data_IF_586999384581
#
_entry.id   IF_586999384581
#
_cell.length_a   1.000
_cell.length_b   1.000
_cell.length_c   1.000
_cell.angle_alpha   90.00
_cell.angle_beta   90.00
_cell.angle_gamma   90.00
#
_symmetry.space_group_name_H-M   'P 1'
#
loop_
_entity.id
_entity.type
_entity.pdbx_description
1 polymer ?
#
# COMPACT_ATOMS: atom_id res chain seq x y z
N UNK A 1 -33.33 32.70 19.60
CA UNK A 1 -31.59 31.87 18.70
C UNK A 1 -32.56 30.60 18.51
N UNK A 2 -32.36 30.41 16.73
CA UNK A 2 -32.51 29.79 16.15
C UNK A 2 -31.91 28.61 16.34
N UNK A 3 -32.00 26.88 17.67
CA UNK A 3 -31.51 25.95 17.56
C UNK A 3 -30.67 25.39 16.17
N UNK A 4 -29.31 26.11 16.48
CA UNK A 4 -28.54 25.62 15.20
C UNK A 4 -28.47 23.87 14.97
N UNK A 5 -29.30 24.39 13.31
CA UNK A 5 -29.28 22.64 12.86
C UNK A 5 -28.39 21.51 12.86
N UNK A 6 -28.14 21.05 13.96
CA UNK A 6 -26.78 19.60 14.33
C UNK A 6 -26.61 19.24 12.39
N UNK A 7 -24.94 19.84 12.09
CA UNK A 7 -24.74 19.49 10.75
C UNK A 7 -24.89 17.56 10.69
N UNK A 8 -24.70 17.24 9.44
CA UNK A 8 -24.24 16.33 8.44
C UNK A 8 -22.61 15.85 8.27
N UNK A 9 -22.38 14.73 8.73
CA UNK A 9 -21.85 13.77 8.46
C UNK A 9 -21.90 12.46 7.02
N UNK A 10 -21.55 12.95 6.41
CA UNK A 10 -21.86 11.58 4.94
C UNK A 10 -20.87 10.78 4.96
N UNK A 11 -21.16 9.63 5.48
CA UNK A 11 -20.55 8.46 5.71
C UNK A 11 -20.31 7.30 4.43
N UNK A 12 -19.78 6.85 4.20
CA UNK A 12 -19.54 5.80 2.62
C UNK A 12 -19.41 4.35 3.44
N UNK A 13 -19.80 4.22 4.80
CA UNK A 13 -19.67 3.13 5.77
C UNK A 13 -18.61 2.12 5.80
N UNK A 14 -17.44 2.64 6.07
CA UNK A 14 -16.18 1.80 6.42
C UNK A 14 -16.32 1.09 7.27
N UNK A 15 -16.03 1.77 8.91
CA UNK A 15 -16.71 0.99 9.64
C UNK A 15 -18.18 1.11 10.58
N UNK A 16 -18.97 0.36 10.42
CA UNK A 16 -20.18 0.82 11.36
C UNK A 16 -20.17 0.38 12.88
N UNK A 17 -18.80 -0.27 13.17
CA UNK A 17 -18.69 -1.28 14.47
C UNK A 17 -17.78 0.06 15.02
N UNK A 18 -17.46 0.74 14.90
CA UNK A 18 -16.61 1.53 15.01
C UNK A 18 -16.72 2.31 16.63
N UNK A 19 -16.28 2.24 17.75
CA UNK A 19 -16.59 2.99 19.36
C UNK A 19 -16.88 4.06 19.20
N UNK A 20 -15.96 5.11 18.45
CA UNK A 20 -16.11 6.18 18.27
C UNK A 20 -17.27 6.98 17.33
N UNK A 21 -17.86 6.20 15.91
CA UNK A 21 -18.78 6.52 15.11
C UNK A 21 -19.80 6.48 16.31
N UNK A 22 -19.96 5.48 17.28
CA UNK A 22 -21.23 5.02 18.13
C UNK A 22 -21.08 6.09 19.60
N UNK A 23 -19.87 6.63 19.68
CA UNK A 23 -19.80 7.14 21.07
C UNK A 23 -20.89 8.58 20.80
N UNK A 24 -21.12 8.93 22.02
CA UNK A 24 -22.04 9.62 22.34
C UNK A 24 -22.05 10.63 22.31
N UNK A 25 -20.67 10.99 21.90
CA UNK A 25 -19.92 12.62 21.47
C UNK A 25 -20.03 12.99 20.26
N UNK A 26 -19.95 11.74 19.37
CA UNK A 26 -20.31 12.00 17.91
C UNK A 26 -21.46 11.53 17.88
N UNK A 27 -22.19 11.28 18.16
CA UNK A 27 -23.72 11.25 17.97
C UNK A 27 -24.65 12.42 18.48
N UNK A 28 -23.48 13.80 18.89
CA UNK A 28 -23.97 14.59 20.04
C UNK A 28 -23.58 15.56 18.82
N UNK A 29 -22.76 15.68 17.93
CA UNK A 29 -21.77 16.38 17.54
C UNK A 29 -22.42 16.93 16.02
N UNK A 30 -22.55 15.27 15.51
CA UNK A 30 -23.14 14.94 14.01
C UNK A 30 -24.32 14.30 13.82
N UNK A 31 -25.26 14.49 12.83
CA UNK A 31 -26.45 13.49 12.09
C UNK A 31 -25.87 12.83 11.10
N UNK A 32 -25.77 11.39 10.79
CA UNK A 32 -25.17 10.35 9.87
C UNK A 32 -25.90 10.13 8.75
N UNK A 33 -25.43 10.49 7.34
CA UNK A 33 -25.89 10.19 6.14
C UNK A 33 -25.08 8.89 5.48
N UNK A 34 -25.68 7.65 5.67
CA UNK A 34 -24.99 6.78 5.06
C UNK A 34 -25.09 6.56 3.47
N UNK A 35 -24.29 6.69 2.45
CA UNK A 35 -24.34 6.15 1.28
C UNK A 35 -23.64 5.31 0.84
N UNK A 36 -24.17 4.35 -0.53
CA UNK A 36 -23.36 3.36 -0.45
C UNK A 36 -22.94 3.66 -2.13
N UNK A 37 -21.47 3.51 -2.33
CA UNK A 37 -21.42 4.26 -3.11
C UNK A 37 -20.75 3.03 -4.81
N UNK A 38 -21.87 2.92 -5.41
CA UNK A 38 -22.41 1.80 -6.91
C UNK A 38 -21.91 3.12 -8.10
N UNK A 39 -22.57 3.78 -8.25
CA UNK A 39 -22.08 4.87 -9.66
C UNK A 39 -22.10 6.28 -9.25
N UNK A 40 -21.68 6.76 -10.35
CA UNK A 40 -21.28 8.36 -10.26
C UNK A 40 -22.57 8.80 -10.13
N UNK A 41 -23.45 8.50 -10.76
CA UNK A 41 -24.70 9.00 -11.03
C UNK A 41 -25.74 8.94 -9.83
N UNK A 42 -25.53 7.71 -9.38
CA UNK A 42 -26.27 7.53 -7.75
C UNK A 42 -25.67 8.27 -6.98
N UNK A 43 -24.79 8.31 -6.81
CA UNK A 43 -23.92 9.71 -5.65
C UNK A 43 -24.58 10.86 -6.14
N UNK A 44 -24.44 11.40 -7.04
CA UNK A 44 -25.15 13.08 -7.45
C UNK A 44 -26.37 12.59 -6.89
N UNK A 45 -27.24 11.84 -7.42
CA UNK A 45 -28.66 11.76 -7.35
C UNK A 45 -29.13 11.56 -5.58
N UNK A 46 -27.69 10.38 -5.19
CA UNK A 46 -28.17 11.07 -3.33
C UNK A 46 -27.97 12.33 -2.90
N UNK A 47 -26.55 13.02 -3.44
CA UNK A 47 -26.03 14.49 -3.17
C UNK A 47 -27.30 14.97 -3.35
N UNK A 48 -27.87 15.24 -4.00
CA UNK A 48 -29.48 16.18 -4.59
C UNK A 48 -30.44 16.19 -4.08
N UNK A 49 -31.02 14.54 -3.46
CA UNK A 49 -31.78 14.26 -2.05
C UNK A 49 -31.41 14.88 -1.31
N UNK A 50 -30.43 15.43 -0.79
CA UNK A 50 -29.85 15.78 0.36
C UNK A 50 -29.23 17.16 0.36
N UNK A 51 -29.31 17.56 -0.48
CA UNK A 51 -28.98 19.40 -1.39
C UNK A 51 -29.53 20.43 -0.05
N UNK A 52 -29.91 20.03 0.63
CA UNK A 52 -30.47 20.99 1.68
C UNK A 52 -29.99 20.63 2.74
N UNK A 53 -29.44 19.83 2.90
CA UNK A 53 -28.87 18.92 4.53
C UNK A 53 -27.27 19.80 4.48
N UNK A 54 -27.25 20.10 5.79
CA UNK A 54 -25.31 21.18 6.32
C UNK A 54 -24.28 19.63 6.32
N UNK A 55 -23.79 18.75 5.25
CA UNK A 55 -23.08 18.43 5.38
C UNK A 55 -21.69 18.92 5.54
N UNK A 56 -20.98 18.74 6.51
CA UNK A 56 -19.61 18.95 6.73
C UNK A 56 -18.58 18.76 6.94
N UNK A 57 -18.90 17.23 6.61
CA UNK A 57 -17.86 16.16 6.91
C UNK A 57 -18.20 14.68 5.99
N UNK A 58 -17.20 14.43 4.91
CA UNK A 58 -17.15 13.21 4.45
C UNK A 58 -16.51 12.24 4.96
N UNK A 59 -17.13 11.12 5.39
CA UNK A 59 -16.46 9.68 6.07
C UNK A 59 -15.68 8.82 5.07
N UNK A 60 -14.85 8.83 4.29
CA UNK A 60 -14.77 8.18 2.94
C UNK A 60 -14.25 6.83 2.67
N UNK A 61 -13.82 6.77 4.03
CA UNK A 61 -13.25 5.02 4.19
C UNK A 61 -12.10 4.91 3.64
N UNK A 62 -11.78 3.30 3.13
CA UNK A 62 -10.97 2.98 2.77
C UNK A 62 -11.15 2.56 1.02
N UNK A 63 -10.21 3.11 0.53
CA UNK A 63 -10.38 4.03 -1.59
C UNK A 63 -11.92 3.77 -1.77
N UNK A 64 -13.01 4.18 -1.46
CA UNK A 64 -14.68 4.08 -1.45
C UNK A 64 -15.26 4.35 -2.63
N UNK A 65 -14.12 5.67 -2.60
CA UNK A 65 -14.51 6.57 -4.06
C UNK A 65 -14.34 5.91 -5.44
N UNK A 66 -13.84 4.07 -5.65
CA UNK A 66 -12.92 3.80 -6.54
C UNK A 66 -14.58 3.17 -7.49
N UNK A 67 -15.43 2.82 -6.61
CA UNK A 67 -16.80 2.51 -7.20
C UNK A 67 -17.56 3.74 -8.15
N UNK A 68 -17.56 4.95 -8.16
CA UNK A 68 -17.44 5.56 -8.98
C UNK A 68 -16.53 6.61 -9.55
N UNK A 69 -15.25 5.92 -9.88
CA UNK A 69 -14.44 6.50 -10.45
C UNK A 69 -13.08 7.45 -9.78
N UNK A 70 -13.09 7.45 -8.95
CA UNK A 70 -12.64 8.86 -7.94
C UNK A 70 -13.33 9.62 -7.95
N UNK A 71 -12.27 10.96 -6.95
CA UNK A 71 -13.77 12.12 -6.52
C UNK A 71 -12.77 13.10 -7.86
N UNK A 72 -13.62 13.14 -8.74
CA UNK A 72 -12.51 13.99 -9.93
C UNK A 72 -13.36 15.02 -9.82
N UNK A 73 -12.53 16.15 -10.60
CA UNK A 73 -13.02 17.36 -11.08
C UNK A 73 -14.66 17.39 -10.99
N UNK A 74 -14.91 16.87 -11.52
CA UNK A 74 -16.18 16.97 -12.97
C UNK A 74 -17.19 16.74 -11.36
N UNK A 75 -17.18 15.89 -10.76
CA UNK A 75 -17.72 15.21 -9.35
C UNK A 75 -17.71 16.64 -7.96
N UNK A 76 -16.85 17.05 -8.02
CA UNK A 76 -16.59 18.05 -6.73
C UNK A 76 -16.92 19.21 -7.62
N UNK A 77 -17.25 19.59 -8.36
CA UNK A 77 -17.52 20.74 -9.01
C UNK A 77 -19.01 20.52 -9.95
N UNK A 78 -19.87 19.44 -9.54
CA UNK A 78 -20.92 19.31 -9.92
C UNK A 78 -22.01 20.01 -8.93
N UNK A 79 -23.03 20.84 -8.88
CA UNK A 79 -23.85 21.47 -8.26
C UNK A 79 -24.82 21.35 -6.88
N UNK A 80 -25.23 19.61 -7.01
CA UNK A 80 -25.45 19.05 -6.15
C UNK A 80 -23.99 19.10 -5.27
N UNK A 81 -22.74 18.81 -5.32
CA UNK A 81 -21.85 18.33 -4.53
C UNK A 81 -22.14 19.85 -3.40
N UNK A 82 -21.76 19.13 -1.91
CA UNK A 82 -21.70 20.71 -1.23
C UNK A 82 -20.91 21.37 -0.79
N UNK A 83 -20.04 21.60 -2.02
CA UNK A 83 -19.06 23.05 -2.17
C UNK A 83 -18.68 23.71 -0.85
N UNK A 84 -19.98 24.11 -0.37
CA UNK A 84 -20.38 25.64 -0.01
C UNK A 84 -20.20 25.00 1.57
N UNK A 85 -20.43 24.29 2.16
CA UNK A 85 -20.73 23.36 3.59
C UNK A 85 -19.44 22.41 3.94
N UNK A 86 -19.25 21.55 3.07
CA UNK A 86 -18.08 20.43 3.02
C UNK A 86 -16.94 21.21 3.71
N UNK A 87 -16.67 20.83 5.22
CA UNK A 87 -15.03 21.36 5.39
C UNK A 87 -13.83 20.08 5.27
N UNK A 88 -14.27 19.22 5.15
CA UNK A 88 -13.19 17.83 5.45
C UNK A 88 -13.61 16.32 4.33
N UNK A 89 -12.82 15.91 4.01
CA UNK A 89 -13.18 14.56 3.82
C UNK A 89 -11.67 13.38 4.36
N UNK A 90 -12.54 12.65 5.14
CA UNK A 90 -11.06 11.82 5.46
C UNK A 90 -11.24 10.66 4.91
N UNK A 91 -10.28 9.94 4.79
CA UNK A 91 -9.44 8.36 4.33
C UNK A 91 -9.08 8.06 4.99
N UNK A 92 -9.62 6.20 5.35
CA UNK A 92 -9.08 5.29 6.08
C UNK A 92 -7.42 4.89 5.54
N UNK A 93 -7.05 5.58 4.21
CA UNK A 93 -6.30 5.20 3.47
C UNK A 93 -5.01 5.85 3.24
N UNK A 94 -3.81 5.55 3.02
CA UNK A 94 -2.80 6.23 2.50
C UNK A 94 -2.86 6.90 0.88
N UNK A 95 -3.27 6.18 0.04
CA UNK A 95 -3.51 7.06 -1.22
C UNK A 95 -4.74 7.72 -1.52
N UNK A 96 -4.64 8.91 -2.19
CA UNK A 96 -5.88 9.27 -2.71
C UNK A 96 -5.76 9.39 -4.50
N UNK A 97 -4.67 9.06 -5.30
CA UNK A 97 -4.30 9.68 -6.38
C UNK A 97 -5.83 9.64 -7.27
N UNK A 98 -6.75 8.83 -7.28
CA UNK A 98 -8.16 9.35 -7.31
C UNK A 98 -9.26 10.26 -7.05
N UNK A 99 -8.11 11.19 -6.48
CA UNK A 99 -9.04 12.53 -5.68
C UNK A 99 -8.29 13.46 -6.41
N UNK A 100 -9.28 14.51 -6.88
CA UNK A 100 -8.82 16.19 -7.67
C UNK A 100 -8.64 16.73 -5.94
N UNK A 101 -7.06 16.85 -5.75
CA UNK A 101 -6.31 17.42 -4.38
C UNK A 101 -6.74 19.22 -5.50
N UNK A 102 -6.13 19.62 -6.48
CA UNK A 102 -6.41 21.15 -6.89
C UNK A 102 -8.04 21.64 -6.65
N UNK A 103 -9.12 20.79 -7.10
CA UNK A 103 -10.32 21.26 -6.94
C UNK A 103 -10.48 21.19 -5.45
N UNK A 104 -10.48 20.51 -4.66
CA UNK A 104 -10.62 20.23 -3.20
C UNK A 104 -10.28 21.73 -2.32
N UNK A 105 -8.61 22.33 -3.32
CA UNK A 105 -7.81 23.50 -2.53
C UNK A 105 -8.68 24.97 -2.99
N UNK A 106 -9.12 24.62 -4.46
CA UNK A 106 -10.10 25.79 -4.99
C UNK A 106 -11.69 25.83 -3.80
N UNK A 107 -12.21 25.33 -3.63
CA UNK A 107 -13.31 25.10 -2.51
C UNK A 107 -12.72 25.28 -1.14
N UNK A 108 -11.75 24.54 -0.15
CA UNK A 108 -11.00 24.90 0.79
C UNK A 108 -11.29 23.68 1.79
N UNK A 109 -11.86 22.96 0.77
CA UNK A 109 -12.19 21.41 1.49
C UNK A 109 -10.67 20.56 1.93
N UNK A 110 -10.69 20.18 2.77
CA UNK A 110 -9.96 20.16 3.53
C UNK A 110 -9.26 17.88 3.03
N UNK A 111 -8.71 17.72 2.85
CA UNK A 111 -8.36 16.08 3.02
C UNK A 111 -7.45 15.85 3.99
N UNK A 112 -7.91 14.52 4.74
CA UNK A 112 -7.24 14.13 5.32
C UNK A 112 -6.90 12.28 4.72
N UNK A 113 -6.12 11.82 4.93
CA UNK A 113 -5.23 10.80 4.54
C UNK A 113 -5.19 9.83 6.10
N UNK A 114 -4.87 8.58 5.86
CA UNK A 114 -3.81 7.28 7.09
C UNK A 114 -2.44 8.09 6.89
N UNK A 115 -2.09 8.35 8.48
CA UNK A 115 -0.09 8.10 8.48
C UNK A 115 0.07 6.98 9.39
N UNK A 116 1.21 6.54 9.24
CA UNK A 116 1.88 6.04 10.44
C UNK A 116 1.73 6.81 11.64
N UNK A 117 2.63 7.26 11.55
CA UNK A 117 3.33 8.88 12.35
C UNK A 117 2.06 9.89 12.73
N UNK A 118 1.54 9.74 13.56
CA UNK A 118 1.06 10.54 14.43
C UNK A 118 1.44 11.37 15.60
N UNK A 119 1.01 12.65 15.82
CA UNK A 119 1.85 13.45 16.98
C UNK A 119 1.65 12.86 18.48
N UNK A 120 2.38 12.55 19.30
CA UNK A 120 2.33 12.05 20.50
C UNK A 120 1.26 12.52 21.72
N UNK A 121 1.09 13.70 21.06
CA UNK A 121 -0.18 14.52 21.71
C UNK A 121 -1.94 13.80 21.25
N UNK A 122 -1.76 13.13 20.57
CA UNK A 122 -3.09 11.80 20.36
C UNK A 122 -3.18 10.90 21.09
N UNK A 123 -4.35 10.62 22.21
CA UNK A 123 -4.61 9.62 22.81
C UNK A 123 -5.61 8.75 22.40
N UNK A 124 -5.13 8.57 21.02
CA UNK A 124 -6.22 6.90 20.38
C UNK A 124 -5.25 6.34 21.26
N UNK A 125 -5.89 5.66 22.06
CA UNK A 125 -5.47 4.79 23.03
C UNK A 125 -4.96 3.50 22.29
N UNK A 126 -5.45 2.84 21.15
CA UNK A 126 -4.86 1.76 20.32
C UNK A 126 -4.11 1.89 19.43
N UNK A 127 -3.69 3.13 19.35
CA UNK A 127 -3.02 3.84 17.47
C UNK A 127 -1.36 3.37 17.99
N UNK A 128 -1.10 2.43 17.07
CA UNK A 128 0.45 1.79 16.86
C UNK A 128 1.20 2.66 16.03
N UNK A 129 2.56 3.62 16.72
CA UNK A 129 3.53 4.06 15.56
C UNK A 129 4.24 3.18 14.06
N UNK A 130 4.00 3.19 13.02
CA UNK A 130 4.26 2.08 12.08
C UNK A 130 3.76 0.57 11.45
N UNK A 131 2.70 1.09 12.65
CA UNK A 131 1.33 -0.29 12.10
C UNK A 131 1.29 -0.89 10.69
N UNK A 132 1.08 0.44 9.66
CA UNK A 132 0.87 -0.49 7.92
C UNK A 132 2.47 -0.66 7.74
N UNK A 133 3.37 0.36 8.01
CA UNK A 133 4.72 -0.13 7.37
C UNK A 133 5.19 -1.55 8.37
N UNK A 134 4.75 -1.31 9.42
CA UNK A 134 5.24 -3.08 9.82
C UNK A 134 4.13 -4.48 8.78
N UNK A 135 2.66 -3.95 8.93
CA UNK A 135 2.35 -5.60 7.99
C UNK A 135 2.79 -5.55 6.55
N UNK A 136 2.85 -4.42 5.81
CA UNK A 136 3.35 -3.99 4.09
C UNK A 136 4.65 -4.85 4.58
N UNK A 137 5.53 -4.76 5.73
CA UNK A 137 6.99 -5.32 5.78
C UNK A 137 6.69 -6.73 5.88
N UNK A 138 5.85 -7.06 6.51
CA UNK A 138 5.37 -8.72 6.61
C UNK A 138 5.26 -9.63 5.20
N UNK A 139 4.28 -9.00 4.36
CA UNK A 139 3.97 -9.24 3.32
C UNK A 139 5.22 -9.36 2.26
N UNK A 140 6.05 -8.03 2.29
CA UNK A 140 7.19 -7.98 1.72
C UNK A 140 8.71 -9.22 1.84
N UNK A 141 8.45 -9.49 3.51
CA UNK A 141 9.64 -10.76 3.44
C UNK A 141 8.61 -12.23 3.26
N UNK A 142 7.86 -12.16 3.46
CA UNK A 142 6.91 -13.63 2.76
C UNK A 142 7.08 -13.78 1.50
N UNK A 143 7.25 -12.34 0.36
CA UNK A 143 7.35 -12.47 -0.35
C UNK A 143 8.71 -12.65 -1.31
N UNK A 144 9.89 -11.83 -0.67
CA UNK A 144 11.39 -12.47 -0.65
C UNK A 144 11.50 -13.83 -0.04
N UNK A 145 10.77 -14.62 0.64
CA UNK A 145 10.78 -15.66 0.99
C UNK A 145 10.56 -16.59 0.35
N UNK A 146 9.45 -16.32 -0.26
CA UNK A 146 9.01 -17.05 -1.51
C UNK A 146 9.98 -17.52 -2.69
N UNK A 147 10.40 -16.42 -2.95
CA UNK A 147 11.21 -16.50 -3.97
C UNK A 147 12.53 -17.04 -4.27
N UNK A 148 12.75 -16.87 -2.81
CA UNK A 148 14.14 -17.76 -2.33
C UNK A 148 13.79 -19.79 -1.90
N UNK A 149 12.59 -19.81 -1.71
CA UNK A 149 12.07 -20.79 -0.53
C UNK A 149 11.36 -21.51 -1.11
N UNK A 150 10.42 -21.29 -2.29
CA UNK A 150 9.28 -21.64 -3.41
C UNK A 150 8.13 -22.56 -2.04
N UNK A 151 7.91 -22.06 -1.15
CA UNK A 151 7.00 -23.05 -0.06
C UNK A 151 5.83 -23.03 -0.39
N UNK A 152 4.82 -21.45 -1.01
CA UNK A 152 3.77 -21.80 -1.53
C UNK A 152 3.51 -22.72 -2.64
N UNK A 153 4.74 -22.52 -3.31
CA UNK A 153 4.09 -23.87 -4.65
C UNK A 153 4.82 -25.18 -4.26
N UNK A 154 5.46 -25.15 -3.23
CA UNK A 154 5.77 -26.62 -2.73
C UNK A 154 4.38 -27.27 -1.82
N UNK A 155 3.70 -26.52 -1.17
CA UNK A 155 2.86 -26.29 -0.44
C UNK A 155 1.64 -27.01 -1.43
N UNK A 156 1.11 -26.49 -2.60
CA UNK A 156 0.34 -26.57 -3.49
C UNK A 156 0.59 -27.94 -4.39
N UNK A 157 1.73 -28.26 -4.42
CA UNK A 157 1.79 -29.25 -5.37
C UNK A 157 1.64 -30.54 -4.31
N UNK A 158 1.78 -31.06 -2.86
CA UNK A 158 1.86 -31.83 -1.59
C UNK A 158 0.46 -31.93 -1.21
N UNK A 159 -0.21 -30.71 -1.64
CA UNK A 159 -2.23 -30.74 -1.45
C UNK A 159 -2.14 -31.93 -2.50
N UNK A 160 -1.98 -32.00 -3.71
CA UNK A 160 -2.29 -32.71 -4.86
C UNK A 160 -2.08 -34.05 -4.53
N UNK A 161 -0.67 -34.32 -4.31
CA UNK A 161 0.07 -35.46 -4.20
C UNK A 161 0.13 -36.37 -2.88
N UNK A 162 -0.32 -35.78 -1.86
CA UNK A 162 -0.57 -36.10 -0.45
C UNK A 162 0.88 -36.68 -0.11
N UNK A 163 2.23 -36.61 -0.34
CA UNK A 163 3.38 -37.65 -0.11
C UNK A 163 4.46 -36.80 -0.38
N UNK A 164 5.00 -36.79 0.45
CA UNK A 164 6.45 -35.54 0.73
C UNK A 164 7.69 -36.44 0.03
N UNK A 165 7.82 -37.52 -0.54
CA UNK A 165 8.89 -37.95 -1.30
C UNK A 165 8.14 -37.74 -2.90
N UNK A 166 7.27 -37.80 -3.35
CA UNK A 166 6.96 -38.18 -4.48
C UNK A 166 6.31 -36.53 -4.61
N UNK A 167 6.07 -35.58 -3.80
CA UNK A 167 6.47 -33.97 -3.99
C UNK A 167 7.82 -33.82 -4.69
N UNK A 168 8.48 -33.85 -3.64
CA UNK A 168 10.26 -33.70 -4.10
C UNK A 168 10.22 -34.36 -5.22
N UNK A 169 10.62 -35.48 -5.36
CA UNK A 169 10.65 -35.76 -6.67
C UNK A 169 9.81 -35.38 -8.09
N UNK A 170 8.69 -34.95 -8.07
CA UNK A 170 7.62 -34.38 -9.25
C UNK A 170 8.51 -32.89 -9.04
N UNK A 171 8.71 -32.35 -8.16
CA UNK A 171 9.09 -30.65 -8.41
C UNK A 171 10.57 -30.65 -8.92
N UNK A 172 11.45 -31.35 -8.22
CA UNK A 172 12.73 -31.89 -9.17
C UNK A 172 12.48 -32.74 -10.62
N UNK A 173 11.45 -33.30 -11.19
CA UNK A 173 11.45 -34.28 -11.85
C UNK A 173 12.60 -35.31 -12.09
N UNK A 174 13.01 -35.75 -11.23
CA UNK A 174 13.70 -37.19 -10.73
C UNK A 174 12.75 -38.24 -10.15
N UNK A 175 13.41 -39.44 -10.03
CA UNK A 175 12.95 -40.36 -9.70
C UNK A 175 13.93 -40.96 -8.39
N UNK A 176 13.45 -41.56 -7.00
CA UNK A 176 14.37 -41.68 -6.17
C UNK A 176 14.54 -40.90 -4.88
N UNK A 177 14.82 -40.83 -3.84
CA UNK A 177 15.21 -39.66 -3.09
C UNK A 177 15.45 -38.27 -3.70
N UNK A 178 14.94 -37.14 -3.08
CA UNK A 178 15.38 -35.90 -3.64
C UNK A 178 14.96 -35.53 -1.87
N UNK A 179 16.22 -34.20 -1.84
CA UNK A 179 16.47 -34.09 -0.48
C UNK A 179 15.33 -32.53 -0.71
N UNK A 180 15.00 -32.35 -1.75
CA UNK A 180 13.83 -30.54 -1.76
C UNK A 180 15.02 -29.61 -2.37
N UNK A 181 16.48 -29.43 -2.21
CA UNK A 181 17.01 -28.38 -3.02
C UNK A 181 16.36 -28.26 -4.10
N UNK A 182 16.57 -29.21 -5.34
CA UNK A 182 16.31 -29.22 -6.70
C UNK A 182 15.14 -28.63 -7.19
N UNK A 183 14.77 -27.78 -7.98
CA UNK A 183 13.60 -26.59 -8.29
C UNK A 183 13.54 -27.02 -10.20
N UNK A 184 12.48 -26.67 -10.18
CA UNK A 184 12.21 -26.63 -12.10
C UNK A 184 12.97 -26.16 -12.65
N UNK A 185 13.01 -26.03 -13.93
CA UNK A 185 13.91 -25.60 -14.89
C UNK A 185 15.35 -26.13 -14.35
N UNK A 186 15.81 -26.76 -13.85
CA UNK A 186 17.31 -27.05 -12.92
C UNK A 186 18.03 -25.49 -11.67
N UNK A 187 16.77 -25.36 -11.75
CA UNK A 187 17.17 -24.05 -10.39
C UNK A 187 17.33 -24.82 -9.03
N UNK A 188 17.81 -23.86 -8.02
CA UNK A 188 18.10 -25.26 -6.85
C UNK A 188 17.26 -23.50 -5.81
N UNK A 189 16.60 -24.29 -4.75
CA UNK A 189 16.19 -23.41 -3.63
C UNK A 189 17.85 -22.85 -3.08
N UNK A 190 17.50 -21.50 -2.52
CA UNK A 190 18.09 -20.64 -1.91
C UNK A 190 17.70 -20.40 -0.45
N UNK A 191 19.07 -20.11 0.39
CA UNK A 191 18.64 -19.18 1.21
C UNK A 191 19.35 -17.83 1.11
N UNK A 192 18.20 -17.14 1.82
CA UNK A 192 18.09 -15.45 1.77
C UNK A 192 19.30 -15.23 2.73
N UNK A 193 19.71 -15.74 3.40
CA UNK A 193 20.62 -15.05 4.32
C UNK A 193 22.30 -14.77 3.92
N UNK A 194 22.58 -13.88 3.98
CA UNK A 194 23.76 -13.04 3.92
C UNK A 194 23.86 -12.88 2.41
N UNK A 195 22.67 -12.74 1.15
CA UNK A 195 22.22 -12.35 0.13
C UNK A 195 22.23 -10.62 0.03
N UNK A 196 22.45 -10.08 -0.32
CA UNK A 196 22.34 -8.79 -0.72
C UNK A 196 21.10 -7.97 -1.43
N UNK A 197 19.97 -7.16 -0.55
CA UNK A 197 18.91 -6.91 -0.47
C UNK A 197 18.77 -5.75 -0.66
N UNK A 198 18.20 -4.82 -2.60
CA UNK A 198 18.12 -3.59 -2.37
C UNK A 198 17.07 -2.81 -2.48
N UNK A 199 16.48 -1.89 -1.00
CA UNK A 199 15.11 -1.74 -1.29
C UNK A 199 15.08 -0.13 -1.40
N UNK A 200 14.41 -0.50 -2.51
CA UNK A 200 13.66 1.29 -3.66
C UNK A 200 12.59 1.73 -2.56
N UNK A 201 13.21 3.07 -2.10
CA UNK A 201 12.41 3.74 -1.17
C UNK A 201 12.80 3.72 0.13
N UNK A 202 13.14 4.68 0.95
CA UNK A 202 13.60 4.01 2.37
C UNK A 202 12.86 5.12 2.92
N UNK A 203 11.56 5.30 2.70
CA UNK A 203 10.01 5.69 3.77
C UNK A 203 10.15 4.91 4.89
N UNK A 204 8.96 5.08 5.36
CA UNK A 204 8.53 4.28 6.44
C UNK A 204 8.64 2.58 6.42
N UNK A 205 7.60 2.43 5.48
CA UNK A 205 7.43 1.10 4.74
C UNK A 205 8.39 0.42 4.34
N UNK A 206 9.03 1.10 3.93
CA UNK A 206 10.96 0.65 3.36
C UNK A 206 12.05 0.20 4.59
N UNK A 207 11.91 1.56 5.58
CA UNK A 207 12.61 0.90 6.44
C UNK A 207 12.29 -0.30 7.29
N UNK A 208 10.78 -0.54 7.24
CA UNK A 208 10.49 -1.78 8.00
C UNK A 208 10.79 -2.89 7.58
N UNK A 209 10.70 -3.10 5.84
CA UNK A 209 11.07 -4.02 5.29
C UNK A 209 12.52 -4.20 5.35
N UNK A 210 13.29 -3.43 4.98
CA UNK A 210 14.56 -3.58 5.45
C UNK A 210 14.88 -4.14 7.04
N UNK A 211 14.27 -3.42 8.47
CA UNK A 211 14.58 -4.49 9.47
C UNK A 211 14.56 -6.07 9.31
N UNK A 212 12.90 -5.87 9.04
CA UNK A 212 12.38 -7.18 8.90
C UNK A 212 13.34 -8.38 8.41
N UNK A 213 13.64 -7.78 6.86
CA UNK A 213 14.89 -8.56 5.93
C UNK A 213 15.82 -8.88 6.21
N UNK A 214 16.25 -7.86 7.23
CA UNK A 214 18.08 -7.70 7.82
C UNK A 214 17.57 -8.36 9.07
N UNK A 215 17.14 -8.40 10.01
CA UNK A 215 17.12 -9.07 11.27
C UNK A 215 16.44 -10.57 11.22
N UNK A 216 15.75 -10.92 10.36
CA UNK A 216 14.60 -11.74 10.60
C UNK A 216 15.39 -12.95 9.29
N UNK A 217 15.71 -12.46 8.35
CA UNK A 217 16.45 -13.02 7.16
C UNK A 217 17.66 -13.55 7.12
N UNK A 218 18.57 -12.25 7.80
CA UNK A 218 19.71 -11.92 7.68
C UNK A 218 20.42 -11.55 6.53
N UNK A 219 19.29 -10.86 5.61
CA UNK A 219 20.19 -10.36 4.65
C UNK A 219 21.34 -8.94 4.39
N UNK A 220 21.86 -8.75 3.48
CA UNK A 220 22.54 -7.53 3.77
C UNK A 220 22.15 -6.61 2.63
N UNK A 221 21.29 -5.37 3.74
CA UNK A 221 20.73 -4.49 3.20
C UNK A 221 21.41 -3.05 2.68
N UNK A 222 21.09 -2.68 1.26
CA UNK A 222 21.39 -1.70 0.82
C UNK A 222 20.04 -0.79 0.41
N UNK A 223 19.91 0.47 0.10
CA UNK A 223 18.72 1.67 -0.51
C UNK A 223 18.88 1.93 -1.21
N UNK A 224 17.88 3.05 -2.22
CA UNK A 224 17.43 3.73 -2.43
C UNK A 224 16.95 5.25 -1.87
N UNK A 225 17.41 5.80 -2.06
CA UNK A 225 16.40 7.33 -1.75
C UNK A 225 17.04 8.44 -2.18
N UNK A 226 16.29 9.71 -2.43
CA UNK A 226 16.66 10.78 -3.60
C UNK A 226 18.10 11.75 -2.70
N UNK A 227 17.87 11.59 -1.42
CA UNK A 227 19.11 11.88 -0.32
C UNK A 227 19.45 11.04 0.60
N UNK A 228 20.63 10.66 0.86
CA UNK A 228 21.63 9.89 1.85
C UNK A 228 20.47 10.00 3.13
N UNK A 229 20.65 9.42 4.20
CA UNK A 229 19.53 9.38 5.50
C UNK A 229 20.82 8.73 6.94
N UNK A 230 21.28 9.74 7.05
CA UNK A 230 22.71 9.90 7.89
C UNK A 230 22.07 9.19 9.20
N UNK A 231 21.18 9.49 9.81
CA UNK A 231 20.85 8.73 10.56
C UNK A 231 20.26 7.26 10.68
N UNK A 232 19.86 7.11 9.54
CA UNK A 232 19.75 5.38 9.33
C UNK A 232 21.69 4.67 8.91
N UNK A 233 22.64 5.38 8.16
CA UNK A 233 23.71 5.23 8.41
C UNK A 233 24.49 5.00 9.23
N UNK A 234 24.32 5.30 10.50
CA UNK A 234 24.94 5.10 11.72
C UNK A 234 23.91 4.70 12.21
N UNK A 235 22.61 4.38 12.66
CA UNK A 235 21.94 3.90 13.54
C UNK A 235 21.77 2.18 12.74
N UNK A 236 21.88 1.59 11.16
CA UNK A 236 22.03 0.61 10.87
C UNK A 236 23.02 -0.09 9.86
N UNK A 237 24.19 1.17 9.40
CA UNK A 237 25.06 0.50 8.51
C UNK A 237 24.62 0.68 7.34
N UNK A 238 23.52 0.59 6.97
CA UNK A 238 22.68 -0.18 5.37
C UNK A 238 23.81 1.06 4.15
N UNK A 239 24.00 0.26 3.54
CA UNK A 239 24.60 0.82 2.49
C UNK A 239 23.59 1.92 1.65
N UNK A 240 23.47 3.06 0.92
CA UNK A 240 23.24 4.11 0.35
C UNK A 240 23.67 3.94 -1.20
N UNK A 241 22.34 4.01 -1.88
CA UNK A 241 22.84 4.67 -3.50
C UNK A 241 21.43 5.58 -3.96
N UNK A 242 21.96 6.70 -4.60
CA UNK A 242 21.24 7.21 -5.07
C UNK A 242 20.38 6.80 -6.26
N UNK A 243 19.24 6.78 -6.21
CA UNK A 243 18.64 6.73 -7.73
C UNK A 243 18.48 7.41 -8.62
N UNK A 244 19.86 6.87 -9.26
CA UNK A 244 20.04 7.72 -10.89
C UNK A 244 20.91 6.52 -11.78
N UNK A 245 21.32 7.07 -12.70
CA UNK A 245 22.00 6.27 -13.37
C UNK A 245 23.42 5.41 -13.05
N UNK A 246 23.80 5.86 -11.77
CA UNK A 246 24.76 5.05 -10.95
C UNK A 246 24.38 3.72 -10.18
N UNK A 247 23.27 4.00 -9.75
CA UNK A 247 22.63 2.69 -9.59
C UNK A 247 22.91 1.24 -10.47
N UNK A 248 22.76 1.29 -11.88
CA UNK A 248 22.78 0.40 -12.91
C UNK A 248 23.84 -0.59 -13.02
N UNK A 249 25.39 0.24 -12.21
CA UNK A 249 26.66 -0.65 -12.10
C UNK A 249 26.28 -1.50 -11.08
N UNK A 250 25.12 -1.26 -10.03
CA UNK A 250 25.37 -2.23 -9.13
C UNK A 250 24.89 -3.00 -8.77
N UNK A 251 23.38 -2.88 -9.89
CA UNK A 251 22.19 -3.74 -9.53
C UNK A 251 22.65 -5.59 -9.50
N UNK A 252 23.92 -5.72 -10.40
CA UNK A 252 24.38 -7.24 -10.45
C UNK A 252 24.39 -8.19 -9.09
N UNK A 253 25.23 -7.43 -8.16
CA UNK A 253 24.81 -7.39 -6.91
C UNK A 253 23.90 -8.25 -5.81
N UNK A 254 22.85 -7.82 -6.37
CA UNK A 254 21.41 -8.03 -5.62
C UNK A 254 20.74 -8.97 -6.26
N UNK A 255 20.66 -9.63 -5.08
CA UNK A 255 19.52 -11.27 -5.45
C UNK A 255 17.69 -10.65 -4.66
N UNK A 256 17.51 -9.60 -4.01
CA UNK A 256 16.48 -9.57 -3.59
C UNK A 256 16.70 -7.70 -4.27
N UNK A 257 15.66 -7.26 -4.76
CA UNK A 257 15.02 -5.80 -5.22
C UNK A 257 13.31 -5.89 -4.57
N UNK A 258 13.14 -5.03 -3.61
CA UNK A 258 12.17 -4.56 -2.84
C UNK A 258 11.28 -3.21 -3.60
N UNK A 259 10.68 -3.06 -4.06
CA UNK A 259 10.12 -1.55 -4.54
C UNK A 259 9.00 -1.51 -3.30
N UNK A 260 9.09 -0.22 -2.79
CA UNK A 260 8.13 0.70 -1.63
C UNK A 260 8.54 2.43 -2.31
N UNK A 261 8.85 2.11 -3.73
CA UNK A 261 8.35 4.14 -4.14
C UNK A 261 6.87 4.35 -3.84
N UNK A 262 6.65 5.16 -4.17
CA UNK A 262 5.41 5.85 -4.15
C UNK A 262 5.03 5.74 -5.94
N UNK A 263 4.02 5.47 -6.13
CA UNK A 263 3.35 5.85 -8.27
C UNK A 263 3.54 7.23 -8.21
N UNK A 264 4.52 7.76 -8.71
CA UNK A 264 4.60 8.94 -9.59
C UNK A 264 5.01 8.86 -11.04
N UNK A 265 5.23 10.25 -11.81
CA UNK A 265 5.66 10.43 -13.16
C UNK A 265 6.99 10.28 -13.31
N UNK A 266 7.66 10.25 -12.07
CA UNK A 266 8.97 10.26 -12.21
C UNK A 266 9.80 8.81 -12.07
N UNK A 267 8.46 7.95 -11.01
CA UNK A 267 9.08 6.39 -10.79
C UNK A 267 8.26 5.52 -11.92
N UNK A 268 7.47 5.74 -12.37
CA UNK A 268 6.60 5.34 -13.34
C UNK A 268 7.82 4.79 -14.43
N UNK A 269 7.64 2.91 -14.69
CA UNK A 269 8.32 2.61 -15.73
C UNK A 269 9.60 2.34 -15.25
N UNK A 270 10.35 2.69 -13.70
CA UNK A 270 11.94 2.79 -13.36
C UNK A 270 12.09 1.37 -13.81
N UNK A 271 11.28 0.27 -13.56
CA UNK A 271 11.80 -1.09 -13.72
C UNK A 271 11.35 -1.49 -15.07
N UNK A 272 12.13 -1.21 -15.88
CA UNK A 272 12.23 -1.65 -17.39
C UNK A 272 13.10 -2.21 -17.69
N UNK A 273 13.21 -2.62 -18.92
CA UNK A 273 13.98 -3.70 -19.77
C UNK A 273 15.67 -3.44 -19.33
N UNK A 274 16.08 -2.10 -19.11
CA UNK A 274 17.25 -1.36 -19.09
C UNK A 274 17.30 -1.67 -17.03
N UNK A 275 16.56 -1.37 -16.58
CA UNK A 275 16.98 -1.86 -15.54
C UNK A 275 17.18 -3.39 -14.74
N UNK A 276 16.17 -4.31 -15.59
CA UNK A 276 16.37 -5.76 -15.66
C UNK A 276 17.74 -6.25 -16.00
N UNK A 277 17.84 -5.86 -17.32
CA UNK A 277 19.29 -6.85 -18.38
C UNK A 277 20.57 -6.04 -17.15
N UNK A 278 20.46 -5.39 -16.18
CA UNK A 278 21.93 -4.91 -15.11
C UNK A 278 21.54 -5.44 -14.06
N UNK A 279 20.35 -6.58 -13.78
CA UNK A 279 20.47 -7.52 -12.97
C UNK A 279 21.04 -8.61 -13.10
N UNK A 280 21.06 -9.39 -11.99
CA UNK A 280 21.44 -11.05 -12.42
C UNK A 280 20.44 -11.70 -11.97
N UNK A 281 19.75 -11.52 -12.86
CA UNK A 281 18.23 -12.34 -13.83
C UNK A 281 17.84 -13.09 -13.26
N UNK A 282 18.76 -14.69 -13.48
CA UNK A 282 18.48 -15.90 -13.04
C UNK A 282 18.26 -16.20 -11.34
N UNK A 283 18.97 -15.42 -10.63
CA UNK A 283 19.14 -15.05 -9.03
C UNK A 283 18.07 -14.11 -8.45
N UNK A 284 17.52 -13.51 -9.12
CA UNK A 284 16.64 -12.16 -8.79
C UNK A 284 15.67 -12.30 -8.62
N UNK A 285 14.87 -12.02 -7.25
CA UNK A 285 13.88 -11.87 -6.79
C UNK A 285 13.48 -10.33 -6.78
N UNK A 286 12.64 -10.09 -7.16
CA UNK A 286 11.81 -9.19 -7.03
C UNK A 286 10.44 -8.57 -6.72
N UNK A 287 10.19 -7.43 -5.81
CA UNK A 287 8.94 -7.44 -4.79
C UNK A 287 8.57 -6.79 -5.09
N UNK A 288 7.04 -5.86 -5.41
CA UNK A 288 6.61 -4.72 -5.37
C UNK A 288 5.67 -4.20 -4.65
N UNK A 289 5.36 -3.19 -3.58
CA UNK A 289 4.57 -3.32 -2.69
C UNK A 289 4.46 -1.59 -3.11
N UNK A 290 5.16 -0.89 -3.89
CA UNK A 290 4.56 0.73 -3.93
C UNK A 290 3.62 0.46 -5.11
N UNK A 291 3.32 0.59 -6.27
CA UNK A 291 2.55 0.82 -7.19
C UNK A 291 2.58 0.27 -8.27
N UNK A 292 2.11 -0.33 -8.74
CA UNK A 292 1.80 -1.34 -10.31
C UNK A 292 2.62 -0.20 -11.88
N UNK A 293 2.31 0.92 -11.39
CA UNK A 293 2.92 1.53 -12.57
C UNK A 293 4.11 1.65 -12.61
N UNK A 294 4.97 1.30 -11.51
CA UNK A 294 6.43 1.37 -11.66
C UNK A 294 7.45 0.54 -12.05
N UNK A 295 6.27 -0.90 -12.44
CA UNK A 295 7.17 -1.34 -13.34
C UNK A 295 6.29 -1.74 -14.53
N UNK A 296 7.06 -1.45 -15.88
CA UNK A 296 7.23 -1.83 -17.13
C UNK A 296 6.72 -3.48 -17.16
N UNK A 297 5.15 -3.56 -17.69
CA UNK A 297 4.80 -5.06 -17.37
C UNK A 297 5.46 -5.82 -18.44
N UNK A 298 5.55 -5.27 -19.79
CA UNK A 298 5.91 -5.79 -21.01
C UNK A 298 7.39 -6.61 -20.29
N UNK A 299 8.27 -5.40 -19.96
CA UNK A 299 9.69 -5.81 -19.80
C UNK A 299 9.56 -6.88 -18.61
N UNK A 300 9.07 -6.75 -17.57
CA UNK A 300 8.71 -7.89 -16.41
C UNK A 300 8.49 -9.47 -17.07
N UNK A 301 7.04 -9.38 -17.91
CA UNK A 301 6.85 -10.67 -18.39
C UNK A 301 7.76 -10.53 -19.30
N UNK A 302 8.45 -10.26 -20.30
CA UNK A 302 9.78 -11.18 -20.89
C UNK A 302 11.21 -11.28 -20.18
N UNK A 303 11.35 -10.58 -19.23
CA UNK A 303 12.64 -11.23 -18.39
C UNK A 303 12.18 -12.42 -17.37
N UNK A 304 10.26 -12.44 -17.82
CA UNK A 304 10.41 -13.93 -17.08
C UNK A 304 9.96 -15.51 -18.25
N UNK A 305 9.56 -14.74 -19.43
CA UNK A 305 9.59 -16.05 -20.67
C UNK A 305 11.09 -16.36 -20.64
N UNK A 306 12.14 -15.29 -20.91
CA UNK A 306 13.73 -15.25 -20.94
C UNK A 306 14.22 -16.00 -20.07
N UNK A 307 13.66 -16.21 -18.68
CA UNK A 307 14.12 -16.50 -17.44
C UNK A 307 15.25 -15.82 -16.78
N UNK A 308 15.12 -14.48 -17.06
CA UNK A 308 15.82 -13.61 -16.51
C UNK A 308 15.34 -12.72 -15.25
N UNK A 309 14.57 -13.62 -14.92
CA UNK A 309 13.68 -13.25 -13.41
C UNK A 309 14.06 -15.00 -12.38
N UNK A 310 14.39 -14.45 -11.50
CA UNK A 310 13.68 -16.04 -10.39
C UNK A 310 12.79 -16.15 -10.12
N UNK A 311 12.34 -14.79 -9.12
CA UNK A 311 10.38 -14.75 -8.77
C UNK A 311 10.65 -12.75 -8.95
N UNK A 312 8.66 -12.94 -9.13
CA UNK A 312 8.66 -11.98 -8.75
C UNK A 312 6.86 -11.85 -7.53
N UNK A 313 7.39 -11.02 -6.55
CA UNK A 313 6.39 -11.18 -5.77
C UNK A 313 5.34 -9.72 -5.75
N UNK A 314 4.27 -9.91 -6.30
CA UNK A 314 3.35 -8.59 -6.13
C UNK A 314 2.51 -8.37 -5.53
N UNK A 315 1.83 -7.54 -4.38
CA UNK A 315 0.89 -7.05 -4.10
C UNK A 315 0.26 -6.08 -4.81
N UNK A 316 0.63 -5.63 -5.94
CA UNK A 316 0.03 -4.31 -6.66
C UNK A 316 0.36 -4.54 -8.23
N UNK A 317 -0.77 -3.93 -9.01
CA UNK A 317 -0.75 -4.24 -10.72
C UNK A 317 -1.06 -2.97 -11.06
N UNK A 318 -0.38 -3.08 -12.26
CA UNK A 318 -0.35 -1.75 -13.71
C UNK A 318 -1.84 -1.64 -13.74
N UNK A 319 -2.84 -2.57 -14.18
CA UNK A 319 -3.88 -2.41 -14.27
C UNK A 319 -5.23 -2.54 -13.35
N UNK A 320 -4.71 -2.54 -11.75
CA UNK A 320 -5.71 -2.82 -10.79
C UNK A 320 -7.57 -1.91 -11.16
N UNK A 321 -7.88 -3.45 -10.85
CA UNK A 321 -8.01 -4.79 -10.31
C UNK A 321 -8.00 -5.82 -10.84
N UNK A 322 -7.36 -5.67 -12.07
CA UNK A 322 -6.93 -6.80 -12.78
C UNK A 322 -5.79 -6.98 -12.72
N UNK A 323 -5.14 -8.21 -12.46
CA UNK A 323 -3.78 -8.81 -12.85
C UNK A 323 -3.35 -9.45 -14.24
N UNK A 324 -2.31 -9.12 -14.55
CA UNK A 324 -1.75 -9.43 -15.87
C UNK A 324 -1.62 -11.43 -15.80
N UNK A 325 -2.01 -11.44 -16.86
CA UNK A 325 -2.57 -12.87 -17.41
C UNK A 325 -1.37 -13.53 -17.43
N UNK A 326 0.10 -13.02 -17.47
CA UNK A 326 1.14 -13.69 -17.38
C UNK A 326 1.72 -14.33 -16.18
N UNK A 327 1.91 -13.05 -15.04
CA UNK A 327 2.06 -13.46 -14.22
C UNK A 327 1.52 -14.48 -13.42
N UNK A 328 0.05 -14.50 -13.91
CA UNK A 328 -1.01 -15.81 -13.09
C UNK A 328 -0.72 -17.09 -13.48
N UNK A 329 0.01 -17.28 -14.82
CA UNK A 329 0.34 -18.09 -15.24
C UNK A 329 1.26 -19.22 -15.08
N UNK A 330 2.48 -18.17 -14.39
CA UNK A 330 3.68 -18.17 -13.88
C UNK A 330 4.02 -19.05 -12.32
N UNK A 331 2.83 -19.70 -11.70
CA UNK A 331 2.79 -19.70 -10.59
C UNK A 331 3.60 -20.72 -9.73
N UNK A 332 5.08 -21.13 -10.51
CA UNK A 332 6.43 -21.30 -10.23
C UNK A 332 6.92 -20.75 -9.56
N UNK A 333 6.99 -19.43 -10.21
CA UNK A 333 7.77 -17.76 -10.11
C UNK A 333 7.06 -16.67 -9.89
N UNK A 334 6.07 -17.02 -9.46
CA UNK A 334 5.14 -15.66 -9.07
C UNK A 334 4.65 -16.17 -7.80
N UNK A 335 4.60 -15.47 -7.05
CA UNK A 335 3.83 -14.97 -5.57
C UNK A 335 3.00 -13.73 -5.67
N UNK A 336 1.46 -13.66 -6.03
CA UNK A 336 0.79 -12.71 -6.49
C UNK A 336 -0.48 -12.15 -4.85
N UNK A 337 -0.50 -11.60 -4.08
CA UNK A 337 -1.92 -11.24 -3.00
C UNK A 337 -2.63 -9.83 -4.11
N UNK A 338 -3.93 -9.98 -3.76
CA UNK A 338 -4.77 -8.68 -4.17
C UNK A 338 -4.89 -7.41 -3.21
N UNK A 339 -3.80 -6.77 -3.76
CA UNK A 339 -3.69 -5.77 -2.66
C UNK A 339 -3.84 -5.69 -0.88
N UNK A 340 -3.20 -6.51 -0.25
CA UNK A 340 -4.21 -6.76 1.14
C UNK A 340 -2.16 -6.85 2.05
N UNK A 341 -1.24 -6.22 1.37
CA UNK A 341 -0.24 -6.23 2.40
C UNK A 341 -0.31 -5.41 3.80
N UNK A 342 -1.81 -4.55 3.82
CA UNK A 342 -1.57 -3.86 5.07
C UNK A 342 -3.03 -4.43 5.42
N UNK A 343 -3.55 -5.38 5.28
CA UNK A 343 -5.36 -5.59 5.81
C UNK A 343 -5.37 -6.06 6.42
N UNK A 344 -4.42 -6.15 7.51
CA UNK A 344 -4.99 -6.39 9.16
C UNK A 344 -5.76 -5.80 9.56
N UNK A 345 -6.85 -6.32 10.96
CA UNK A 345 -8.25 -5.64 12.06
C UNK A 345 -7.28 -4.29 12.41
N UNK A 346 -5.95 -4.50 13.18
CA UNK A 346 -4.92 -3.48 13.63
C UNK A 346 -5.33 -2.03 12.58
N UNK A 347 -4.59 -2.66 11.25
CA UNK A 347 -4.82 -1.19 10.75
C UNK A 347 -6.15 -0.79 9.95
N UNK A 348 -6.84 -1.80 9.91
CA UNK A 348 -8.52 -1.36 9.53
C UNK A 348 -9.27 -0.57 10.65
N UNK A 349 -9.05 -0.70 12.30
CA UNK A 349 -9.40 -0.68 13.04
C UNK A 349 -8.72 1.22 13.36
N UNK A 350 -7.57 1.38 13.49
CA UNK A 350 -6.80 2.38 13.83
C UNK A 350 -6.79 3.20 12.86
N UNK A 351 -7.16 2.63 10.93
CA UNK A 351 -7.21 3.98 10.51
C UNK A 351 -8.90 4.92 9.96
N UNK A 352 -9.57 3.66 10.97
CA UNK A 352 -11.26 4.28 10.84
C UNK A 352 -11.14 5.17 12.20
N UNK A 353 -10.51 4.94 13.23
CA UNK A 353 -10.50 5.55 14.50
C UNK A 353 -9.64 7.24 14.06
N UNK A 354 -8.57 7.21 13.23
CA UNK A 354 -8.02 8.54 13.00
C UNK A 354 -8.89 9.15 11.86
N UNK A 355 -8.98 8.20 10.90
CA UNK A 355 -10.13 8.91 9.91
C UNK A 355 -11.26 9.94 10.85
N UNK A 356 -11.95 9.46 11.57
CA UNK A 356 -13.21 9.76 12.57
C UNK A 356 -12.50 11.21 13.81
N UNK A 357 -11.51 10.53 14.22
CA UNK A 357 -10.81 11.96 15.12
C UNK A 357 -10.45 12.98 14.27
N UNK A 358 -9.78 12.92 12.47
CA UNK A 358 -9.93 14.02 12.06
C UNK A 358 -11.21 15.17 12.06
N UNK A 359 -12.47 14.24 11.56
CA UNK A 359 -13.27 14.68 11.12
C UNK A 359 -13.97 15.76 12.86
N UNK A 360 -13.65 14.95 14.23
CA UNK A 360 -14.35 15.78 15.24
C UNK A 360 -13.62 16.93 15.43
N UNK A 361 -12.04 16.78 15.48
CA UNK A 361 -11.24 17.86 15.89
C UNK A 361 -11.22 19.10 14.53
N UNK A 362 -11.46 18.53 13.15
CA UNK A 362 -12.01 19.35 12.07
C UNK A 362 -12.79 20.76 12.35
N UNK A 363 -13.83 19.99 13.02
CA UNK A 363 -15.62 20.56 12.88
C UNK A 363 -15.37 21.29 14.13
N UNK A 364 -15.22 20.50 15.17
CA UNK A 364 -15.21 21.42 16.91
C UNK A 364 -14.26 21.99 17.63
N UNK A 365 -13.45 21.66 17.00
CA UNK A 365 -12.20 22.57 17.64
C UNK A 365 -11.65 23.77 16.73
N UNK A 366 -12.36 24.43 16.28
CA UNK A 366 -12.41 25.67 15.14
C UNK A 366 -11.72 26.99 15.51
N UNK A 367 -10.78 26.72 17.32
CA UNK A 367 -10.73 28.07 17.96
C UNK A 367 -9.49 28.11 18.24
N UNK A 368 -7.99 27.46 17.91
CA UNK A 368 -6.36 27.30 17.88
C UNK A 368 -6.00 27.79 16.55
N UNK A 369 -5.88 29.06 16.26
CA UNK A 369 -5.25 30.02 15.43
C UNK A 369 -3.48 29.75 15.98
N UNK A 370 -3.18 28.04 15.73
CA UNK A 370 -1.77 28.08 15.96
C UNK A 370 -1.36 27.68 14.28
N UNK A 371 -0.64 27.96 13.67
CA UNK A 371 -0.03 27.36 12.65
C UNK A 371 0.43 26.49 12.41
N UNK A 372 1.07 26.06 13.84
CA UNK A 372 2.19 24.75 14.34
C UNK A 372 0.77 23.65 15.12
N UNK A 373 -0.49 23.94 14.60
CA UNK A 373 -1.26 22.31 14.84
C UNK A 373 -2.12 22.10 13.78
N UNK A 374 -1.27 21.59 12.99
CA UNK A 374 -1.67 21.06 11.95
C UNK A 374 -2.59 19.76 11.89
N UNK A 375 -3.87 19.83 11.79
CA UNK A 375 -4.42 18.48 11.93
C UNK A 375 -3.56 17.55 11.22
N UNK A 376 -3.59 16.29 11.80
CA UNK A 376 -2.21 14.88 11.52
C UNK A 376 -1.93 15.00 10.75
N UNK A 377 -3.02 14.53 9.25
CA UNK A 377 -2.51 13.63 8.41
C UNK A 377 -3.05 14.90 7.30
N UNK A 378 -3.53 15.94 7.42
CA UNK A 378 -3.74 17.15 6.03
C UNK A 378 -3.05 16.93 5.03
N UNK A 379 -3.48 16.85 3.81
CA UNK A 379 -2.84 16.48 2.51
C UNK A 379 -3.17 18.20 1.87
N UNK A 380 -4.23 18.67 2.36
CA UNK A 380 -4.62 19.61 1.10
C UNK A 380 -5.01 20.75 2.49
#
# INVERSE_FOLDING_TARGET
MSEEKKPFCLSTKPNEDSPLLNSDKFLEDFNLLNVELTTKEAFLSFLHDHKNDNIVAIYGGFPQFTSIGGLTKEIIEHEDFPQCTLKCIVLCSRGYNMIDIKTLKKFGIQLYNYQDEVDESIAIETFKVGQVGNDVADCAMWHVLEGFRKFSYQQSIIRKLGNTNETRANIANKTGYVFGHEYLRGQSIRSPRGKKCLVLGLGSIGKHVALKLQDGLGMDIHYCKRTEDLQVKEKYGWKFHPLDDSLYSQLFQFKAIVVALPGTAETKHLINEKFLAHCDGPELVLVNLGRGQILDIDAVTTAFEEGQLRHFGGDVFYEEPKVNSDVLKMEDTTSVTPHVASATVEVFEQACELALTNIIRSITEEDNESPDTECFSRVV
#
